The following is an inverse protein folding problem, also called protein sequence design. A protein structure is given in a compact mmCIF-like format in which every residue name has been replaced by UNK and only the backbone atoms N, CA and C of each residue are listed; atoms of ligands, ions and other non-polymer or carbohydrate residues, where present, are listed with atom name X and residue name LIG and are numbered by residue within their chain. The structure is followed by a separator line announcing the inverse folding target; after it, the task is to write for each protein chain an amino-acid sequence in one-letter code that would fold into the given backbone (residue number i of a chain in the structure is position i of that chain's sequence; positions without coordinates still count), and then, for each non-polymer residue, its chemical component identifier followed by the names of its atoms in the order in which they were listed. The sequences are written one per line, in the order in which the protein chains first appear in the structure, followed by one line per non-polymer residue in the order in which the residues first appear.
data_IF_337400810917
#
_entry.id   IF_337400810917
#
_cell.length_a   1.000
_cell.length_b   1.000
_cell.length_c   1.000
_cell.angle_alpha   90.00
_cell.angle_beta   90.00
_cell.angle_gamma   90.00
#
_symmetry.space_group_name_H-M   'P 1'
#
loop_
_entity.id
_entity.type
_entity.pdbx_description
1 polymer ?
#
# COMPACT_ATOMS: atom_id res chain seq x y z
N UNK A 1 -19.26 -17.35 1.41
CA UNK A 1 -18.76 -17.15 -0.03
C UNK A 1 -18.41 -18.44 -0.53
N UNK A 2 -18.63 -17.81 -1.88
CA UNK A 2 -18.39 -19.14 -2.81
C UNK A 2 -16.79 -18.79 -3.23
N UNK A 3 -16.28 -20.23 -3.12
CA UNK A 3 -14.52 -20.06 -3.27
C UNK A 3 -14.23 -19.90 -5.32
N UNK A 4 -12.75 -19.33 -5.18
CA UNK A 4 -12.27 -19.71 -6.42
C UNK A 4 -12.71 -18.55 -7.32
N UNK A 5 -13.64 -17.54 -7.01
CA UNK A 5 -14.03 -16.17 -7.99
C UNK A 5 -13.61 -15.36 -7.67
N UNK A 6 -13.60 -14.63 -9.17
CA UNK A 6 -13.36 -12.90 -8.90
C UNK A 6 -14.07 -12.28 -8.69
N UNK A 7 -14.35 -11.84 -8.10
CA UNK A 7 -15.53 -10.35 -7.43
C UNK A 7 -14.84 -8.95 -8.39
N UNK A 8 -16.27 -8.56 -9.44
CA UNK A 8 -15.55 -6.98 -10.21
C UNK A 8 -16.28 -6.20 -9.31
N UNK A 9 -15.59 -4.86 -8.94
CA UNK A 9 -16.77 -4.05 -7.82
C UNK A 9 -15.88 -3.41 -6.65
N UNK A 10 -16.22 -2.45 -6.30
CA UNK A 10 -15.49 -1.34 -5.49
C UNK A 10 -14.99 -2.16 -4.31
N UNK A 11 -14.06 -2.02 -4.20
CA UNK A 11 -13.54 -3.25 -2.57
C UNK A 11 -13.93 -3.20 -1.43
N UNK A 12 -14.27 -1.63 -1.06
CA UNK A 12 -15.14 -1.56 0.12
C UNK A 12 -15.81 -1.71 0.12
N UNK A 13 -16.73 -1.73 -0.88
CA UNK A 13 -18.71 -2.10 -0.63
C UNK A 13 -18.69 -3.87 -1.35
N UNK A 14 -17.67 -4.22 -1.38
CA UNK A 14 -17.63 -5.89 -1.90
C UNK A 14 -17.09 -6.32 -0.30
N UNK A 15 -16.23 -5.97 0.19
CA UNK A 15 -15.72 -6.57 1.68
C UNK A 15 -16.76 -5.76 2.84
N UNK A 16 -17.50 -4.94 2.80
CA UNK A 16 -18.89 -4.82 3.70
C UNK A 16 -19.60 -6.05 3.76
N UNK A 17 -19.80 -6.12 2.68
CA UNK A 17 -21.00 -7.45 2.56
C UNK A 17 -20.22 -8.86 2.78
N UNK A 18 -18.70 -9.41 3.10
CA UNK A 18 -18.51 -10.29 3.42
C UNK A 18 -18.55 -10.56 4.74
N UNK A 19 -18.89 -11.84 5.39
CA UNK A 19 -18.51 -12.29 6.85
C UNK A 19 -17.40 -11.43 7.97
N UNK A 20 -17.75 -11.08 8.41
CA UNK A 20 -16.96 -11.02 9.91
C UNK A 20 -16.01 -11.98 10.01
N UNK A 21 -14.54 -11.41 10.17
CA UNK A 21 -13.64 -12.85 10.53
C UNK A 21 -13.37 -14.04 9.70
N UNK A 22 -13.95 -13.75 8.68
CA UNK A 22 -13.71 -15.00 7.65
C UNK A 22 -12.92 -15.37 6.72
N UNK A 23 -11.79 -14.19 6.76
CA UNK A 23 -10.37 -14.27 5.96
C UNK A 23 -9.38 -14.62 6.86
N UNK A 24 -8.37 -15.49 5.97
CA UNK A 24 -7.03 -15.73 6.77
C UNK A 24 -6.37 -15.02 6.38
N UNK A 25 -5.65 -14.48 4.97
CA UNK A 25 -4.87 -13.76 4.19
C UNK A 25 -5.45 -13.17 3.23
N UNK A 26 -5.10 -11.27 3.47
CA UNK A 26 -5.23 -10.61 2.72
C UNK A 26 -3.69 -10.58 2.14
N UNK A 27 -3.86 -10.61 0.65
CA UNK A 27 -2.60 -10.16 -0.29
C UNK A 27 -2.84 -8.77 -1.09
N UNK A 28 -2.51 -7.32 -1.09
CA UNK A 28 -2.85 -6.36 -1.98
C UNK A 28 -1.91 -5.60 -2.39
N UNK A 29 -1.93 -4.27 -3.00
CA UNK A 29 -0.90 -3.74 -3.94
C UNK A 29 -1.75 -2.66 -4.14
N UNK A 30 -2.37 -1.63 -3.67
CA UNK A 30 -3.17 -0.98 -3.62
C UNK A 30 -2.83 0.53 -4.77
N UNK A 31 -3.40 1.07 -5.30
CA UNK A 31 -2.45 2.08 -6.16
C UNK A 31 -1.97 3.33 -5.12
N UNK A 32 -0.88 3.67 -5.67
CA UNK A 32 0.27 4.58 -5.15
C UNK A 32 0.11 5.97 -5.13
N UNK A 33 -1.14 6.40 -6.01
CA UNK A 33 -1.53 8.01 -6.00
C UNK A 33 -0.28 8.33 -6.68
N UNK A 34 0.39 7.59 -7.62
CA UNK A 34 1.58 7.94 -8.42
C UNK A 34 1.18 8.78 -9.69
N UNK A 35 0.16 9.15 -10.30
CA UNK A 35 -0.57 10.05 -11.28
C UNK A 35 -0.47 8.73 -12.77
N UNK A 36 -0.24 7.31 -12.31
CA UNK A 36 -1.04 6.50 -13.52
C UNK A 36 -1.71 6.38 -13.78
N UNK A 37 -1.97 6.86 -15.17
CA UNK A 37 -2.98 6.75 -16.26
C UNK A 37 -3.81 5.17 -16.00
N UNK A 38 -5.09 5.28 -15.38
CA UNK A 38 -5.71 3.58 -15.74
C UNK A 38 -6.68 4.17 -16.19
N UNK A 39 -6.91 5.28 -17.26
CA UNK A 39 -8.33 5.30 -18.16
C UNK A 39 -8.94 5.95 -16.95
N UNK A 40 -10.31 5.01 -16.33
CA UNK A 40 -10.90 5.44 -15.33
C UNK A 40 -10.46 5.59 -13.82
N UNK A 41 -9.79 5.42 -13.34
CA UNK A 41 -9.45 6.01 -12.19
C UNK A 41 -8.19 6.70 -11.77
N UNK A 42 -8.44 8.03 -11.54
CA UNK A 42 -7.82 8.81 -10.87
C UNK A 42 -6.57 8.71 -9.59
N UNK A 43 -5.53 8.38 -10.32
CA UNK A 43 -4.57 7.93 -9.68
C UNK A 43 -3.75 9.48 -9.29
N UNK A 44 -4.08 10.11 -9.31
CA UNK A 44 -3.72 11.85 -8.62
C UNK A 44 -4.58 12.99 -7.70
N UNK A 45 -5.57 11.85 -6.97
CA UNK A 45 -6.30 12.61 -5.84
C UNK A 45 -4.88 13.27 -4.51
N UNK A 46 -5.47 14.75 -4.27
CA UNK A 46 -5.09 15.41 -3.07
C UNK A 46 -4.37 14.44 -1.79
N UNK A 47 -3.20 14.53 -1.46
CA UNK A 47 -2.40 13.73 -0.31
C UNK A 47 -3.55 12.99 0.54
N UNK A 48 -4.16 13.89 1.42
CA UNK A 48 -5.43 13.44 2.73
C UNK A 48 -6.19 12.81 2.36
N UNK A 49 -7.06 13.41 0.56
CA UNK A 49 -7.82 12.09 0.02
C UNK A 49 -7.80 10.85 -0.01
N UNK A 50 -6.77 10.47 -0.40
CA UNK A 50 -5.80 9.37 -0.88
C UNK A 50 -5.16 8.74 0.88
N UNK A 51 -4.92 9.19 1.78
CA UNK A 51 -4.76 8.66 3.04
C UNK A 51 -6.60 7.93 3.79
N UNK A 52 -7.33 8.99 3.71
CA UNK A 52 -8.80 8.59 3.92
C UNK A 52 -9.23 7.71 3.21
N UNK A 53 -9.39 7.80 1.97
CA UNK A 53 -9.17 6.16 0.95
C UNK A 53 -8.99 4.97 1.47
N UNK A 54 -7.44 5.11 2.20
CA UNK A 54 -6.56 3.92 2.33
C UNK A 54 -7.25 4.05 3.99
N UNK A 55 -7.48 4.51 4.75
CA UNK A 55 -8.44 4.17 5.87
C UNK A 55 -9.08 3.47 5.81
N UNK A 56 -10.36 4.04 4.97
CA UNK A 56 -11.64 2.91 4.54
C UNK A 56 -11.36 1.67 4.71
N UNK A 57 -10.42 1.59 3.55
CA UNK A 57 -10.47 0.38 3.12
C UNK A 57 -9.60 -0.82 3.95
N UNK A 58 -9.13 -0.21 4.78
CA UNK A 58 -7.78 -0.80 5.71
C UNK A 58 -8.80 -1.06 7.10
N UNK A 59 -9.95 -0.31 7.35
CA UNK A 59 -10.89 -0.83 8.11
C UNK A 59 -12.09 -1.83 7.65
N UNK A 60 -11.85 -1.90 6.84
CA UNK A 60 -12.69 -3.19 6.26
C UNK A 60 -11.99 -4.72 6.02
N UNK A 61 -10.67 -3.89 5.69
CA UNK A 61 -10.06 -5.68 6.00
C UNK A 61 -9.76 -5.96 7.43
N UNK A 62 -9.58 -5.20 8.55
CA UNK A 62 -9.40 -5.63 9.87
C UNK A 62 -10.72 -5.98 10.32
N UNK A 63 -11.70 -5.68 9.73
CA UNK A 63 -12.99 -6.47 9.83
C UNK A 63 -13.19 -7.81 9.35
N UNK A 64 -12.71 -7.89 7.87
CA UNK A 64 -12.91 -9.37 7.63
C UNK A 64 -12.24 -10.52 7.57
N UNK A 65 -10.80 -10.04 8.33
CA UNK A 65 -10.00 -10.93 8.92
C UNK A 65 -10.04 -11.48 10.39
N UNK A 66 -9.65 -12.88 10.26
CA UNK A 66 -9.94 -13.76 11.37
C UNK A 66 -8.57 -13.32 11.92
N UNK A 67 -8.71 -13.15 13.52
CA UNK A 67 -8.23 -12.79 14.64
C UNK A 67 -6.76 -13.35 14.36
N UNK A 68 -6.72 -14.81 13.82
CA UNK A 68 -5.32 -14.95 13.28
C UNK A 68 -4.77 -14.51 12.04
N UNK A 69 -5.67 -13.61 11.45
CA UNK A 69 -5.60 -13.57 10.25
C UNK A 69 -4.08 -12.55 10.23
N UNK A 70 -3.78 -13.18 8.31
CA UNK A 70 -2.27 -12.09 8.34
C UNK A 70 -2.67 -10.73 6.74
N UNK A 71 -1.87 -10.07 6.95
CA UNK A 71 -2.01 -8.64 5.80
C UNK A 71 -0.88 -8.27 5.59
N UNK A 72 -1.30 -8.73 4.18
CA UNK A 72 1.01 -8.10 3.37
C UNK A 72 -0.23 -7.44 2.32
N UNK A 73 0.64 -6.02 2.38
CA UNK A 73 0.12 -4.78 1.24
C UNK A 73 1.47 -4.58 0.76
N UNK A 74 1.75 -4.22 -0.25
CA UNK A 74 3.27 -4.03 -1.33
C UNK A 74 2.70 -1.92 -1.16
N UNK A 75 3.75 -1.44 -0.71
CA UNK A 75 3.92 -0.29 -1.30
C UNK A 75 4.95 0.37 -1.38
N UNK A 76 5.30 2.07 -1.82
CA UNK A 76 6.62 2.11 -2.58
C UNK A 76 7.08 2.74 -0.93
N UNK A 77 8.33 2.75 -0.82
CA UNK A 77 8.78 3.15 0.64
C UNK A 77 9.06 5.23 0.32
N UNK A 78 9.10 5.65 -0.48
CA UNK A 78 9.06 7.18 -0.84
C UNK A 78 8.66 7.12 -2.20
N UNK A 79 7.52 8.35 -2.65
CA UNK A 79 7.63 8.77 -3.81
C UNK A 79 7.11 10.17 -3.87
N UNK A 80 7.41 10.73 -4.95
CA UNK A 80 7.30 11.87 -5.14
C UNK A 80 5.87 12.09 -5.94
N UNK A 81 5.38 13.63 -5.05
CA UNK A 81 4.03 14.31 -5.84
C UNK A 81 3.94 15.31 -6.21
N UNK A 82 2.96 15.69 -6.82
CA UNK A 82 2.89 17.16 -7.48
C UNK A 82 3.95 17.42 -8.70
N UNK A 83 4.19 16.56 -9.21
CA UNK A 83 5.53 16.92 -10.14
C UNK A 83 6.91 16.89 -9.69
N UNK A 84 7.23 15.49 -8.54
CA UNK A 84 8.04 15.75 -7.71
C UNK A 84 8.31 17.24 -6.60
N UNK A 85 7.28 17.70 -6.85
CA UNK A 85 7.66 19.27 -6.13
C UNK A 85 7.43 18.85 -4.17
N UNK A 86 6.52 18.02 -4.02
CA UNK A 86 6.24 17.15 -2.22
C UNK A 86 6.96 15.74 -2.62
N UNK A 87 7.33 15.29 -1.58
CA UNK A 87 7.82 14.25 -1.19
C UNK A 87 7.12 13.90 -0.24
N UNK A 88 6.63 12.07 -0.03
CA UNK A 88 5.73 11.50 0.82
C UNK A 88 6.11 10.34 0.85
N UNK A 89 6.31 9.41 1.92
CA UNK A 89 6.67 8.17 2.74
C UNK A 89 5.13 7.07 2.33
N UNK A 90 4.41 6.73 1.14
CA UNK A 90 3.77 5.46 1.83
C UNK A 90 3.78 4.92 2.82
N UNK A 91 4.87 4.19 2.72
CA UNK A 91 5.56 3.16 4.08
C UNK A 91 4.97 3.76 5.51
N UNK A 92 5.49 4.86 5.36
CA UNK A 92 5.31 5.48 7.08
C UNK A 92 3.96 5.88 7.10
N UNK A 93 3.40 6.35 6.05
CA UNK A 93 1.99 6.80 6.45
C UNK A 93 0.76 5.41 6.81
N UNK A 94 1.54 4.26 5.81
CA UNK A 94 0.57 2.90 5.84
C UNK A 94 1.17 2.21 7.60
N UNK A 95 2.33 2.59 7.66
CA UNK A 95 2.59 2.28 9.08
C UNK A 95 1.87 2.68 10.07
N UNK A 96 1.51 3.96 9.90
CA UNK A 96 0.92 5.31 11.10
C UNK A 96 -0.69 4.77 10.82
N UNK A 97 -1.13 4.39 9.94
CA UNK A 97 -2.32 4.04 9.69
C UNK A 97 -2.99 2.85 10.73
N UNK A 98 -2.12 1.97 9.42
CA UNK A 98 -2.42 0.40 10.60
C UNK A 98 -2.24 0.78 12.11
N UNK A 99 -1.21 1.23 12.73
CA UNK A 99 -1.53 1.33 13.96
C UNK A 99 -2.08 2.06 14.73
N UNK A 100 -2.89 3.43 13.78
CA UNK A 100 -4.02 4.18 14.30
C UNK A 100 -5.19 3.22 14.64
N UNK A 101 -5.21 2.64 13.40
CA UNK A 101 -6.54 1.38 13.52
C UNK A 101 -6.28 -0.40 14.38
N UNK A 102 -5.12 0.02 14.74
CA UNK A 102 -4.90 -1.44 16.04
C UNK A 102 -4.48 -2.39 15.80
N UNK A 103 -3.74 -2.29 13.75
CA UNK A 103 -3.48 -3.61 13.71
C UNK A 103 -1.93 -3.86 14.14
N UNK A 104 -1.23 -4.73 14.32
CA UNK A 104 -0.40 -5.02 14.57
C UNK A 104 1.05 -5.21 13.73
N UNK A 105 2.08 -4.94 13.26
CA UNK A 105 2.79 -4.70 12.32
C UNK A 105 3.91 -6.13 13.29
N UNK A 106 4.33 -7.10 12.24
CA UNK A 106 5.11 -7.95 12.69
C UNK A 106 6.57 -7.60 11.63
N UNK A 107 6.64 -7.20 10.12
CA UNK A 107 7.72 -6.93 9.32
C UNK A 107 7.73 -6.17 8.30
N UNK A 108 9.02 -5.39 7.80
CA UNK A 108 8.72 -4.64 6.18
C UNK A 108 9.73 -5.59 5.64
N UNK A 109 9.39 -6.43 5.11
CA UNK A 109 10.17 -7.13 3.66
C UNK A 109 10.36 -6.31 2.67
N UNK A 110 11.88 -5.58 2.62
CA UNK A 110 12.06 -5.03 1.34
C UNK A 110 12.16 -5.48 0.07
N UNK A 111 10.98 -5.22 -0.77
CA UNK A 111 11.85 -5.78 -2.02
C UNK A 111 12.70 -4.70 -3.04
N UNK A 112 13.63 -5.60 -3.54
CA UNK A 112 14.33 -4.92 -4.50
C UNK A 112 14.34 -5.55 -5.77
N UNK A 113 13.88 -4.96 -6.70
CA UNK A 113 13.71 -5.14 -7.96
C UNK A 113 15.13 -4.65 -8.88
N UNK A 114 15.90 -6.17 -9.13
CA UNK A 114 16.70 -6.04 -10.21
C UNK A 114 16.55 -5.64 -11.40
N UNK A 115 15.59 -5.54 -12.04
CA UNK A 115 15.18 -5.04 -13.55
C UNK A 115 15.10 -3.99 -14.04
N UNK A 116 15.40 -3.53 -13.02
CA UNK A 116 15.43 -1.53 -13.32
C UNK A 116 16.71 -1.14 -13.79
N UNK A 117 17.61 -1.47 -15.17
CA UNK A 117 18.25 -0.97 -15.69
C UNK A 117 18.82 0.37 -15.18
N UNK A 118 20.04 0.63 -14.77
CA UNK A 118 20.87 1.45 -14.55
C UNK A 118 20.20 2.38 -14.04
N UNK A 119 20.80 3.28 -12.83
CA UNK A 119 21.56 4.52 -12.22
C UNK A 119 21.82 4.60 -10.56
N UNK A 120 22.82 4.07 -10.44
CA UNK A 120 23.27 3.98 -8.83
C UNK A 120 23.18 4.27 -7.66
N UNK A 121 23.57 2.67 -7.30
CA UNK A 121 23.61 2.71 -5.37
C UNK A 121 25.13 3.71 -5.02
N UNK A 122 24.33 3.79 -3.58
CA UNK A 122 25.87 5.13 -3.02
C UNK A 122 27.10 5.18 -3.63
N UNK A 123 27.21 5.89 -3.90
CA UNK A 123 28.55 6.80 -4.59
C UNK A 123 28.90 8.18 -4.73
N UNK A 124 29.51 8.62 -4.13
CA UNK A 124 29.79 10.09 -4.45
C UNK A 124 29.59 10.79 -6.09
N UNK A 125 28.86 11.18 -6.31
CA UNK A 125 29.30 12.76 -7.61
C UNK A 125 28.11 13.31 -7.70
N UNK A 126 28.28 14.82 -7.07
CA UNK A 126 27.04 16.03 -7.52
C UNK A 126 27.94 16.09 -8.12
N UNK A 127 27.46 16.79 -9.58
CA UNK A 127 26.05 17.77 -9.95
C UNK A 127 25.29 17.41 -10.92
N UNK A 128 24.12 17.63 -10.64
CA UNK A 128 22.22 18.05 -11.34
C UNK A 128 21.93 16.82 -12.48
N UNK A 129 21.29 15.78 -11.81
CA UNK A 129 19.21 16.23 -12.05
C UNK A 129 18.72 14.79 -11.43
N UNK A 130 18.28 15.09 -9.96
CA UNK A 130 17.63 14.03 -9.32
C UNK A 130 16.80 13.01 -10.33
N UNK A 131 17.73 11.64 -10.04
CA UNK A 131 16.68 10.93 -10.01
C UNK A 131 16.95 9.69 -9.01
N UNK A 132 15.32 9.42 -8.31
CA UNK A 132 15.44 9.27 -7.16
C UNK A 132 15.14 7.40 -7.77
N UNK A 133 16.00 6.67 -6.29
CA UNK A 133 15.95 5.38 -6.26
C UNK A 133 14.17 5.05 -5.35
N UNK A 134 13.23 4.49 -6.24
CA UNK A 134 11.90 4.27 -5.09
C UNK A 134 12.02 2.32 -4.93
N UNK A 135 12.72 2.25 -4.27
CA UNK A 135 12.90 0.93 -3.02
C UNK A 135 11.46 1.21 -2.81
N UNK A 136 10.55 -0.41 -3.21
CA UNK A 136 9.38 -0.62 -2.83
C UNK A 136 9.68 -1.72 -1.23
N UNK A 137 8.28 -1.43 -0.19
CA UNK A 137 8.49 -2.08 0.44
C UNK A 137 7.52 -3.01 0.63
N UNK A 138 7.30 -4.18 0.75
CA UNK A 138 6.17 -5.20 1.22
C UNK A 138 6.27 -4.83 2.59
N UNK A 139 4.92 -4.39 3.29
CA UNK A 139 4.89 -4.58 4.60
C UNK A 139 3.81 -5.26 5.13
N UNK A 140 4.91 -6.54 6.15
CA UNK A 140 3.63 -7.47 6.37
C UNK A 140 3.18 -7.20 8.11
N UNK A 141 1.91 -7.28 7.78
CA UNK A 141 1.02 -6.89 9.34
C UNK A 141 -0.23 -7.96 9.37
N UNK A 142 0.68 -8.91 10.77
CA UNK A 142 -0.52 -9.90 11.37
C UNK A 142 -1.05 -9.35 12.43
N UNK A 143 -2.19 -9.60 12.86
CA UNK A 143 -3.34 -9.61 13.91
C UNK A 143 -2.56 -10.63 14.96
N UNK A 144 -1.62 -11.21 15.64
CA UNK A 144 -2.18 -11.63 17.18
C UNK A 144 -2.94 -10.99 18.16
N UNK A 145 -3.69 -11.12 18.90
CA UNK A 145 -3.87 -10.74 20.25
C UNK A 145 -5.14 -9.39 20.36
#
# INVERSE_FOLDING_TARGET
MELNRIICGDCIKVMKNMPDKSIDLVVTSPPYNCGVDYGDYKDNLLWAKYLNWCEKWLLEIKKILKPDGRFAINVLMEMGIENNKKRVSPYAEFYYLMKKIGLNIFGSPVWIDSHRTKYTSWTISVPLNFILFRPRVMTISLEII
#
